data_IF_383997383908
#
_entry.id   IF_383997383908
#
_cell.length_a   1.000
_cell.length_b   1.000
_cell.length_c   1.000
_cell.angle_alpha   90.00
_cell.angle_beta   90.00
_cell.angle_gamma   90.00
#
_symmetry.space_group_name_H-M   'P 1'
#
loop_
_entity.id
_entity.type
_entity.pdbx_description
1 polymer ?
#
# COMPACT_ATOMS: atom_id res chain seq x y z
N UNK A 1 -5.86 13.17 -16.36
CA UNK A 1 -6.56 12.72 -15.21
C UNK A 1 -5.79 12.34 -14.05
N UNK A 2 -5.59 12.68 -13.26
CA UNK A 2 -4.99 12.31 -12.13
C UNK A 2 -5.80 11.06 -11.65
N UNK A 3 -5.21 9.83 -11.53
CA UNK A 3 -5.49 8.52 -11.27
C UNK A 3 -5.16 7.80 -9.64
N UNK A 4 -6.14 7.91 -8.91
CA UNK A 4 -5.50 7.25 -7.43
C UNK A 4 -5.49 5.95 -7.42
N UNK A 5 -5.01 5.02 -6.61
CA UNK A 5 -5.00 3.70 -6.17
C UNK A 5 -5.06 3.44 -4.38
N UNK A 6 -6.28 3.62 -3.80
CA UNK A 6 -6.20 3.07 -2.65
C UNK A 6 -6.11 1.86 -1.75
N UNK A 7 -5.61 1.53 -0.88
CA UNK A 7 -5.44 -0.02 -0.31
C UNK A 7 -5.69 0.63 1.23
N UNK A 8 -6.85 -0.23 1.61
CA UNK A 8 -7.55 -0.20 2.90
C UNK A 8 -7.30 -1.57 3.38
N UNK A 9 -6.07 -1.68 4.25
CA UNK A 9 -5.28 -2.64 5.02
C UNK A 9 -6.12 -3.08 6.52
N UNK A 10 -7.01 -2.43 6.64
CA UNK A 10 -7.35 -2.70 8.42
C UNK A 10 -7.96 -4.06 8.28
N UNK A 11 -7.69 -4.55 9.49
CA UNK A 11 -8.68 -5.74 9.78
C UNK A 11 -10.49 -5.01 9.85
N UNK A 12 -10.45 -3.89 10.18
CA UNK A 12 -11.63 -3.42 10.74
C UNK A 12 -12.50 -3.02 9.70
N UNK A 13 -12.16 -2.72 8.30
CA UNK A 13 -12.91 -2.18 7.12
C UNK A 13 -12.58 -0.78 7.37
N UNK A 14 -13.65 -0.03 7.00
CA UNK A 14 -14.27 1.39 7.10
C UNK A 14 -14.06 1.95 8.84
N UNK A 15 -14.38 0.92 10.14
CA UNK A 15 -14.26 1.16 11.41
C UNK A 15 -12.68 1.32 12.09
N UNK A 16 -11.62 0.91 10.80
CA UNK A 16 -10.15 1.23 11.34
C UNK A 16 -9.57 2.66 10.92
N UNK A 17 -8.84 2.94 12.33
CA UNK A 17 -8.04 4.25 11.75
C UNK A 17 -7.21 4.92 10.78
N UNK A 18 -6.58 4.09 10.45
CA UNK A 18 -6.34 3.96 8.70
C UNK A 18 -6.94 3.84 7.66
N UNK A 19 -8.08 3.62 7.41
CA UNK A 19 -8.99 3.40 6.85
C UNK A 19 -9.88 4.98 6.79
N UNK A 20 -10.33 5.20 8.06
CA UNK A 20 -10.54 6.74 8.13
C UNK A 20 -9.64 7.94 7.63
N UNK A 21 -8.33 7.44 8.18
CA UNK A 21 -7.55 8.61 7.54
C UNK A 21 -7.24 8.83 6.25
N UNK A 22 -6.96 7.48 5.80
CA UNK A 22 -6.92 7.54 3.85
C UNK A 22 -8.06 7.89 2.90
N UNK A 23 -9.58 7.42 3.81
CA UNK A 23 -10.64 7.87 3.11
C UNK A 23 -10.37 9.91 3.41
N UNK A 24 -10.58 10.28 4.47
CA UNK A 24 -10.38 11.75 4.49
C UNK A 24 -9.01 12.22 3.50
N UNK A 25 -8.07 11.74 3.35
CA UNK A 25 -6.62 12.50 2.32
C UNK A 25 -7.56 12.04 0.90
N UNK A 26 -8.37 11.09 0.84
CA UNK A 26 -8.51 10.86 -0.72
C UNK A 26 -9.73 11.69 -1.23
N UNK A 27 -10.45 12.29 -0.40
CA UNK A 27 -11.93 12.99 -0.54
C UNK A 27 -11.43 14.62 -0.55
N UNK A 28 -10.21 14.78 0.35
CA UNK A 28 -9.87 15.99 0.65
C UNK A 28 -9.08 16.06 -1.15
N UNK A 29 -8.18 15.07 -1.58
CA UNK A 29 -7.25 15.23 -2.83
C UNK A 29 -8.41 15.02 -3.90
N UNK A 30 -9.51 14.31 -3.84
CA UNK A 30 -9.98 14.19 -5.06
C UNK A 30 -10.79 15.72 -5.43
N UNK A 31 -11.32 16.26 -4.02
CA UNK A 31 -11.87 17.55 -4.26
C UNK A 31 -11.05 18.85 -4.72
N UNK A 32 -9.56 18.81 -4.50
CA UNK A 32 -8.57 19.94 -5.11
C UNK A 32 -8.37 19.39 -6.33
N UNK A 33 -8.65 18.40 -6.97
CA UNK A 33 -8.32 17.65 -8.49
C UNK A 33 -9.53 17.41 -9.06
N UNK A 34 -10.64 17.92 -9.62
CA UNK A 34 -11.59 17.84 -10.18
C UNK A 34 -11.65 16.42 -11.51
N UNK A 35 -12.21 15.91 -11.71
CA UNK A 35 -12.30 14.93 -12.62
C UNK A 35 -10.91 13.48 -12.48
N UNK A 36 -10.26 14.01 -11.45
CA UNK A 36 -9.42 12.45 -10.98
C UNK A 36 -10.36 11.16 -10.79
N UNK A 37 -9.90 10.24 -10.84
CA UNK A 37 -10.75 8.85 -10.70
C UNK A 37 -9.79 8.19 -9.38
N UNK A 38 -10.54 7.30 -8.48
CA UNK A 38 -9.91 6.78 -7.49
C UNK A 38 -10.54 5.05 -7.74
N UNK A 39 -9.10 4.37 -7.92
CA UNK A 39 -9.73 2.91 -7.19
C UNK A 39 -9.66 2.87 -5.71
N UNK A 40 -10.22 1.84 -5.35
CA UNK A 40 -10.01 1.42 -3.94
C UNK A 40 -10.19 -0.03 -3.88
N UNK A 41 -9.15 -0.64 -2.95
CA UNK A 41 -8.77 -2.04 -2.61
C UNK A 41 -9.36 -2.04 -1.09
N UNK A 42 -10.33 -2.53 -0.68
CA UNK A 42 -10.51 -3.33 0.61
C UNK A 42 -9.90 -4.27 1.18
N UNK A 43 -8.74 -4.91 1.59
CA UNK A 43 -8.40 -6.22 2.21
C UNK A 43 -9.29 -6.72 2.91
N UNK A 44 -10.40 -5.87 3.65
CA UNK A 44 -11.14 -6.28 4.63
C UNK A 44 -12.51 -7.12 3.98
N UNK A 45 -12.80 -7.08 2.50
CA UNK A 45 -14.15 -7.24 2.10
C UNK A 45 -13.44 -8.30 0.46
N UNK A 46 -12.27 -7.40 0.27
CA UNK A 46 -11.73 -8.55 -0.94
C UNK A 46 -10.36 -9.04 -0.16
N UNK A 47 -9.69 -9.79 0.46
CA UNK A 47 -9.05 -10.09 0.84
C UNK A 47 -7.41 -10.67 -0.56
N UNK A 48 -6.64 -10.23 -0.55
CA UNK A 48 -6.01 -10.94 -0.96
C UNK A 48 -5.05 -12.36 -1.14
N UNK A 49 -5.37 -13.38 -1.09
CA UNK A 49 -4.84 -14.64 -1.39
C UNK A 49 -3.23 -14.48 -1.27
N UNK A 50 -2.26 -15.34 0.08
CA UNK A 50 -1.23 -15.56 0.10
C UNK A 50 -0.66 -16.35 -1.06
N UNK A 51 0.54 -15.63 -1.72
CA UNK A 51 1.41 -16.47 -2.99
C UNK A 51 1.62 -17.79 -2.94
N UNK A 52 1.49 -18.24 -3.05
CA UNK A 52 2.07 -19.91 -2.75
C UNK A 52 3.10 -20.48 -4.31
N UNK A 53 3.65 -21.58 -3.77
CA UNK A 53 4.44 -22.13 -4.45
C UNK A 53 3.85 -22.27 -6.34
N UNK A 54 2.98 -22.63 -6.59
CA UNK A 54 1.98 -23.06 -7.91
C UNK A 54 1.75 -21.71 -8.28
N UNK A 55 1.56 -20.78 -7.50
CA UNK A 55 1.36 -19.36 -7.91
C UNK A 55 2.77 -18.70 -8.26
N UNK A 56 3.53 -18.84 -7.29
CA UNK A 56 5.29 -18.07 -8.14
C UNK A 56 5.66 -19.43 -9.05
N UNK A 57 5.38 -20.30 -9.09
CA UNK A 57 5.84 -21.26 -10.64
C UNK A 57 4.77 -20.75 -11.58
N UNK A 58 3.61 -20.22 -11.77
CA UNK A 58 3.11 -20.01 -12.50
C UNK A 58 3.43 -18.87 -13.52
N UNK A 59 3.99 -18.22 -12.53
CA UNK A 59 4.85 -16.46 -12.77
C UNK A 59 6.19 -16.71 -14.17
N UNK A 60 7.13 -17.71 -13.42
CA UNK A 60 7.93 -18.62 -14.52
C UNK A 60 7.67 -19.19 -15.66
N UNK A 61 6.51 -19.72 -15.39
CA UNK A 61 5.92 -20.47 -16.92
C UNK A 61 5.67 -19.19 -17.72
N UNK A 62 6.16 -19.94 -19.46
CA UNK A 62 6.00 -18.80 -20.45
C UNK A 62 4.71 -18.90 -20.62
N UNK A 63 3.64 -17.89 -21.06
CA UNK A 63 2.67 -17.22 -21.19
C UNK A 63 1.72 -18.88 -21.53
N UNK A 64 2.48 -19.23 -23.12
CA UNK A 64 1.72 -20.59 -24.14
C UNK A 64 2.15 -21.80 -23.47
N UNK A 65 2.96 -21.87 -22.62
CA UNK A 65 2.77 -23.35 -21.35
C UNK A 65 1.87 -23.22 -20.16
N UNK A 66 1.24 -22.14 -19.87
CA UNK A 66 0.29 -22.23 -18.59
C UNK A 66 -0.60 -23.18 -18.94
N UNK A 67 -1.24 -23.73 -17.30
CA UNK A 67 -2.10 -24.69 -17.45
C UNK A 67 -3.67 -23.11 -17.38
N UNK A 68 -4.79 -23.42 -17.70
CA UNK A 68 -5.35 -22.62 -17.10
C UNK A 68 -5.98 -22.02 -15.57
N UNK A 69 -4.96 -22.89 -14.80
CA UNK A 69 -4.83 -22.79 -13.32
C UNK A 69 -4.18 -21.76 -13.21
N UNK A 70 -2.79 -22.18 -13.95
CA UNK A 70 -1.56 -20.86 -13.78
C UNK A 70 -1.68 -19.60 -14.61
N UNK A 71 -3.07 -19.81 -15.90
CA UNK A 71 -3.09 -18.39 -16.40
C UNK A 71 -4.12 -17.41 -15.56
N UNK A 72 -5.42 -18.38 -15.02
CA UNK A 72 -5.70 -17.51 -13.94
C UNK A 72 -4.81 -16.87 -12.65
N UNK A 73 -4.08 -17.94 -11.97
CA UNK A 73 -3.00 -17.36 -10.79
C UNK A 73 -2.37 -15.97 -11.47
N UNK A 74 -1.99 -15.58 -12.77
CA UNK A 74 -1.23 -14.88 -13.25
C UNK A 74 -2.13 -13.32 -13.50
N UNK A 75 -3.38 -14.10 -14.20
CA UNK A 75 -4.04 -12.84 -14.18
C UNK A 75 -4.62 -11.94 -13.25
N UNK A 76 -4.90 -12.74 -12.46
CA UNK A 76 -5.14 -11.87 -10.87
C UNK A 76 -3.97 -10.92 -10.11
N UNK A 77 -2.72 -11.62 -10.48
CA UNK A 77 -1.84 -10.50 -10.13
C UNK A 77 -1.85 -9.39 -11.32
N UNK A 78 -1.93 -10.09 -12.63
CA UNK A 78 -1.97 -8.85 -13.61
C UNK A 78 -2.78 -7.86 -13.37
N UNK A 79 -4.32 -8.21 -12.72
CA UNK A 79 -5.18 -6.97 -12.54
C UNK A 79 -4.65 -5.96 -11.28
N UNK A 80 -3.86 -7.17 -9.92
CA UNK A 80 -3.22 -6.05 -9.25
C UNK A 80 -2.33 -4.97 -9.47
N UNK A 81 -1.39 -5.71 -10.75
CA UNK A 81 -0.26 -4.65 -11.14
C UNK A 81 -0.78 -3.69 -12.23
N UNK A 82 -1.89 -3.85 -13.19
CA UNK A 82 -2.41 -3.17 -13.29
C UNK A 82 -2.69 -1.70 -13.34
N UNK A 83 -3.46 -2.11 -11.78
CA UNK A 83 -3.97 -1.13 -11.09
C UNK A 83 -2.99 -0.07 -10.67
N UNK A 84 -2.31 -0.61 -10.35
CA UNK A 84 -0.81 -0.03 -9.83
C UNK A 84 -0.44 0.91 -10.18
N UNK A 85 -0.08 0.11 -12.22
CA UNK A 85 0.65 0.70 -13.14
C UNK A 85 -0.51 1.79 -13.32
N UNK A 86 -1.52 1.86 -13.51
CA UNK A 86 -2.36 2.66 -13.57
C UNK A 86 -2.62 3.97 -13.31
N UNK A 87 -2.05 4.05 -11.70
CA UNK A 87 -2.27 5.35 -10.69
C UNK A 87 -0.87 6.13 -10.48
N UNK A 88 -1.44 7.41 -10.70
CA UNK A 88 -0.26 8.30 -10.16
C UNK A 88 0.40 8.23 -9.16
N UNK A 89 -1.18 8.47 -7.99
CA UNK A 89 -0.84 7.92 -6.45
C UNK A 89 -1.40 6.75 -5.86
N UNK A 90 -0.58 6.45 -5.24
CA UNK A 90 -1.05 4.87 -4.28
C UNK A 90 -0.80 5.92 -2.76
N UNK A 91 -2.14 5.54 -1.97
CA UNK A 91 -2.45 5.73 -0.98
C UNK A 91 -2.59 4.19 -0.11
N UNK A 92 -2.07 4.31 1.12
CA UNK A 92 -2.01 3.34 1.56
C UNK A 92 -2.71 3.28 3.15
N UNK A 93 -3.91 2.70 3.68
CA UNK A 93 -3.97 3.07 4.91
C UNK A 93 -3.68 1.49 5.72
N UNK A 94 -2.28 1.85 6.78
CA UNK A 94 -1.44 1.16 7.77
C UNK A 94 -1.94 1.04 8.73
N UNK A 95 -2.33 0.08 9.38
CA UNK A 95 -2.37 -0.29 10.89
C UNK A 95 -0.89 -1.07 11.30
N UNK A 96 -0.87 -1.16 12.37
CA UNK A 96 0.17 -2.04 12.62
C UNK A 96 -0.47 -3.11 13.41
N UNK A 97 -0.14 -4.47 13.61
CA UNK A 97 -0.36 -5.84 13.85
C UNK A 97 0.71 -6.26 14.36
N UNK A 98 0.54 -6.18 15.75
CA UNK A 98 1.64 -7.22 16.17
C UNK A 98 3.43 -6.99 15.12
N UNK A 99 3.51 -5.38 15.62
CA UNK A 99 4.68 -4.73 15.12
C UNK A 99 5.17 -5.04 13.61
N UNK A 100 4.05 -5.71 12.60
CA UNK A 100 4.02 -5.76 11.63
C UNK A 100 2.96 -5.16 10.56
N UNK A 101 3.26 -5.04 9.07
CA UNK A 101 2.35 -5.03 8.26
C UNK A 101 1.18 -6.09 8.60
N UNK A 102 -0.09 -5.94 8.15
CA UNK A 102 -0.90 -6.34 8.09
C UNK A 102 -0.96 -7.39 6.90
N UNK A 103 -1.15 -8.75 7.21
CA UNK A 103 -0.84 -9.97 6.29
C UNK A 103 -1.62 -10.18 4.72
N UNK A 104 -2.55 -9.16 5.01
CA UNK A 104 -3.00 -8.64 3.57
C UNK A 104 -2.37 -7.90 2.20
N UNK A 105 -2.30 -6.79 3.00
CA UNK A 105 -1.16 -6.08 2.31
C UNK A 105 0.36 -6.76 2.24
N UNK A 106 0.73 -8.00 3.28
CA UNK A 106 2.22 -8.52 2.75
C UNK A 106 1.26 -9.38 1.42
N UNK A 107 0.56 -10.10 1.35
CA UNK A 107 -0.11 -10.69 0.50
C UNK A 107 0.04 -10.13 -1.39
N UNK A 108 -0.52 -9.05 -1.23
CA UNK A 108 -0.86 -7.83 -2.04
C UNK A 108 0.89 -7.90 -2.24
N UNK A 109 1.42 -7.25 -1.88
CA UNK A 109 3.15 -7.03 -2.54
C UNK A 109 3.29 -7.94 -2.94
N UNK A 110 3.38 -9.56 -2.38
CA UNK A 110 3.80 -10.96 -3.04
C UNK A 110 3.20 -11.02 -4.56
N UNK A 111 2.12 -10.79 -4.73
CA UNK A 111 1.43 -10.23 -5.95
C UNK A 111 2.36 -9.19 -7.08
N UNK A 112 2.55 -8.31 -6.81
CA UNK A 112 2.42 -7.23 -7.45
C UNK A 112 4.31 -7.02 -7.78
N UNK A 113 5.45 -7.50 -7.02
CA UNK A 113 6.58 -7.81 -6.76
C UNK A 113 6.92 -8.59 -8.04
N UNK A 114 6.65 -8.46 -9.29
CA UNK A 114 7.01 -9.23 -10.45
C UNK A 114 8.48 -9.31 -11.24
N UNK A 115 9.63 -9.99 -11.54
CA UNK A 115 10.14 -9.46 -12.22
C UNK A 115 10.05 -9.42 -13.22
N UNK A 116 10.78 -8.85 -14.76
CA UNK A 116 10.44 -7.93 -15.56
C UNK A 116 8.89 -7.22 -15.84
N UNK A 117 8.36 -7.16 -15.00
CA UNK A 117 6.93 -6.44 -14.74
C UNK A 117 6.88 -4.94 -14.27
N UNK A 118 7.38 -5.38 -13.03
CA UNK A 118 7.50 -3.76 -11.72
C UNK A 118 8.91 -3.92 -11.39
N UNK A 119 9.91 -5.00 -11.56
CA UNK A 119 11.14 -4.61 -10.99
C UNK A 119 11.69 -5.50 -12.13
N UNK A 120 13.17 -5.04 -12.33
CA UNK A 120 13.75 -5.91 -13.34
C UNK A 120 15.37 -6.16 -12.66
N UNK A 121 16.28 -6.94 -12.78
CA UNK A 121 17.49 -7.18 -11.73
C UNK A 121 18.85 -6.54 -13.49
N UNK A 122 19.63 -5.38 -13.07
CA UNK A 122 20.70 -5.08 -14.02
C UNK A 122 21.96 -5.36 -13.37
N UNK A 123 23.14 -5.18 -14.00
CA UNK A 123 24.03 -5.76 -13.11
C UNK A 123 24.57 -4.88 -12.53
N UNK A 124 24.22 -3.50 -12.31
CA UNK A 124 24.06 -2.38 -10.96
C UNK A 124 23.01 -2.80 -9.61
N UNK A 125 22.29 -3.68 -9.74
CA UNK A 125 21.10 -3.82 -8.82
C UNK A 125 19.89 -4.59 -9.58
N UNK A 126 18.95 -4.59 -8.82
CA UNK A 126 17.31 -4.56 -8.98
C UNK A 126 17.48 -3.01 -9.29
N UNK A 127 16.16 -2.69 -10.45
CA UNK A 127 15.77 -1.48 -10.86
C UNK A 127 14.23 -1.43 -10.97
N UNK A 128 13.51 -1.07 -10.20
CA UNK A 128 12.07 -0.45 -10.29
C UNK A 128 11.56 0.09 -11.97
N UNK A 129 10.49 -0.66 -11.89
CA UNK A 129 9.70 -0.07 -13.34
C UNK A 129 8.33 0.87 -12.68
N UNK A 130 8.28 1.34 -12.24
CA UNK A 130 6.90 2.16 -11.38
C UNK A 130 6.90 3.80 -11.19
N UNK A 131 8.05 4.23 -12.13
CA UNK A 131 8.64 5.46 -11.85
C UNK A 131 7.51 6.90 -11.77
N UNK A 132 8.16 7.59 -11.57
CA UNK A 132 7.05 9.04 -11.31
C UNK A 132 5.96 9.06 -10.67
N UNK A 133 5.48 7.77 -9.46
CA UNK A 133 4.34 8.16 -8.63
C UNK A 133 4.80 8.58 -7.59
N UNK A 134 3.66 8.76 -6.41
CA UNK A 134 3.82 9.22 -5.24
C UNK A 134 2.53 8.38 -4.80
N UNK A 135 3.45 7.95 -3.21
CA UNK A 135 2.91 7.51 -1.81
C UNK A 135 2.46 8.07 -0.71
N UNK A 136 1.31 7.65 -0.60
CA UNK A 136 1.06 8.65 0.97
C UNK A 136 0.56 7.47 1.71
N UNK A 137 1.06 7.14 2.99
CA UNK A 137 1.15 5.84 3.77
C UNK A 137 0.33 6.36 5.47
N UNK A 138 -0.66 5.86 5.27
CA UNK A 138 -1.63 6.44 6.85
C UNK A 138 -0.98 5.52 7.97
N UNK A 139 0.05 5.38 8.68
CA UNK A 139 0.33 4.82 9.25
C UNK A 139 -0.38 4.89 10.74
N UNK A 140 -1.29 3.84 11.62
CA UNK A 140 -2.05 4.08 13.29
C UNK A 140 -1.52 2.97 13.80
N UNK A 141 -1.17 3.37 14.89
CA UNK A 141 -0.38 2.41 15.82
C UNK A 141 -0.62 2.71 17.04
N UNK A 142 -0.90 1.87 17.88
CA UNK A 142 -1.01 1.81 20.16
C UNK A 142 -0.28 2.18 20.03
N UNK A 143 1.13 2.11 20.27
CA UNK A 143 2.07 2.91 20.82
C UNK A 143 2.65 3.77 19.95
N UNK A 144 4.05 4.36 20.40
CA UNK A 144 4.93 5.32 19.90
C UNK A 144 6.02 4.20 19.52
N UNK A 145 6.03 4.31 17.72
CA UNK A 145 7.04 3.32 17.17
C UNK A 145 7.84 3.98 16.48
N UNK A 146 7.77 5.34 15.66
CA UNK A 146 8.38 6.06 14.59
C UNK A 146 9.69 6.26 14.88
N UNK A 147 10.44 6.02 14.69
CA UNK A 147 11.84 6.34 14.33
C UNK A 147 12.68 5.06 15.64
N UNK A 148 11.68 4.72 16.34
CA UNK A 148 12.29 3.47 17.73
C UNK A 148 12.41 2.34 16.47
N UNK A 149 13.77 1.49 16.96
CA UNK A 149 13.86 -0.03 16.55
C UNK A 149 12.60 -0.96 16.52
N UNK A 150 11.43 -0.39 17.05
CA UNK A 150 10.25 -1.07 17.33
C UNK A 150 9.26 -0.63 15.84
N UNK A 151 9.83 0.72 14.74
CA UNK A 151 9.39 0.49 13.84
C UNK A 151 9.62 -0.01 12.84
N UNK A 152 9.03 -1.39 12.34
CA UNK A 152 9.50 -2.82 11.40
C UNK A 152 8.61 -2.08 10.47
N UNK A 153 7.73 -1.30 10.45
CA UNK A 153 6.48 -1.24 9.04
C UNK A 153 7.37 -0.31 7.99
N UNK A 154 7.93 1.24 9.00
CA UNK A 154 8.31 2.15 7.93
C UNK A 154 8.96 2.11 7.07
N UNK A 155 10.27 1.13 7.33
CA UNK A 155 11.31 0.90 6.45
C UNK A 155 11.10 -0.37 5.30
N UNK A 156 10.49 -0.85 5.95
CA UNK A 156 9.71 -2.11 5.04
C UNK A 156 9.24 -1.77 3.91
N UNK A 157 8.16 -0.62 4.04
CA UNK A 157 7.36 -0.12 3.19
C UNK A 157 7.91 0.71 2.27
N UNK A 158 8.93 1.66 2.52
CA UNK A 158 9.83 2.52 1.61
C UNK A 158 10.46 1.19 1.25
N UNK A 159 11.34 0.44 1.38
CA UNK A 159 11.81 -0.40 1.09
C UNK A 159 11.38 -1.02 -0.28
N UNK A 160 10.13 -1.31 -0.12
CA UNK A 160 9.56 -2.20 -1.24
C UNK A 160 8.67 -1.58 -2.23
N UNK A 161 8.31 -0.09 -1.86
CA UNK A 161 8.11 1.05 -2.83
C UNK A 161 9.46 1.44 -3.56
N UNK A 162 10.45 1.82 -3.42
CA UNK A 162 11.41 1.84 -3.50
C UNK A 162 12.24 0.86 -4.52
N UNK A 163 11.89 -0.31 -4.30
CA UNK A 163 12.62 -1.71 -4.74
C UNK A 163 11.61 -1.59 -6.30
N UNK A 164 10.48 -1.40 -6.40
CA UNK A 164 9.56 -1.60 -7.51
C UNK A 164 9.57 0.24 -8.12
N UNK A 165 10.09 1.22 -7.65
CA UNK A 165 10.42 2.14 -8.07
C UNK A 165 9.97 3.66 -8.20
N UNK A 166 8.77 3.55 -6.88
CA UNK A 166 8.51 4.74 -6.04
C UNK A 166 9.31 5.22 -5.27
N UNK A 167 9.61 6.11 -4.97
CA UNK A 167 10.63 7.18 -4.24
C UNK A 167 9.77 7.44 -3.66
N UNK A 168 9.26 8.52 -4.04
CA UNK A 168 8.07 9.54 -3.46
C UNK A 168 7.28 8.88 -2.46
N UNK A 169 7.50 8.92 -1.09
CA UNK A 169 6.70 8.34 -0.50
C UNK A 169 6.74 9.00 1.15
N UNK A 170 5.62 9.50 1.75
CA UNK A 170 5.11 10.37 2.25
C UNK A 170 4.33 9.51 3.33
N UNK A 171 4.91 9.50 4.26
CA UNK A 171 4.07 9.01 5.87
C UNK A 171 3.89 9.92 7.10
N UNK A 172 2.17 9.93 7.12
CA UNK A 172 1.68 10.64 8.35
C UNK A 172 1.28 9.09 9.24
N UNK A 173 1.61 10.15 10.43
CA UNK A 173 1.41 8.99 11.75
C UNK A 173 0.77 9.34 12.53
N UNK A 174 -0.14 8.33 12.85
CA UNK A 174 -1.13 8.59 14.11
C UNK A 174 -0.92 7.80 15.33
N UNK A 175 0.31 7.62 16.37
CA UNK A 175 0.86 7.21 17.30
C UNK A 175 -0.29 6.96 18.39
N UNK A 176 -0.04 6.03 18.95
CA UNK A 176 -0.27 6.57 20.81
C UNK A 176 -1.72 6.20 21.16
N UNK A 177 -2.47 5.79 19.99
CA UNK A 177 -4.03 5.21 20.16
C UNK A 177 -4.63 4.54 20.93
N UNK A 178 -3.55 3.71 21.55
CA UNK A 178 -4.00 3.11 22.96
C UNK A 178 -3.46 3.36 24.23
N UNK A 179 -2.52 4.23 24.56
CA UNK A 179 -2.03 4.90 25.25
C UNK A 179 -2.55 5.72 26.04
N UNK A 180 -4.39 6.12 26.17
CA UNK A 180 -4.73 7.09 26.72
C UNK A 180 -5.70 7.60 25.75
N UNK A 181 -7.08 8.78 26.09
CA UNK A 181 -8.02 9.20 25.45
C UNK A 181 -6.86 10.61 25.01
N UNK A 182 -6.26 11.06 26.08
CA UNK A 182 -5.59 12.34 25.54
C UNK A 182 -4.48 12.32 24.72
N UNK A 183 -4.09 11.24 24.61
CA UNK A 183 -2.52 10.93 23.56
C UNK A 183 -3.29 10.04 22.17
N UNK A 184 -4.38 9.29 22.35
CA UNK A 184 -5.50 9.18 21.28
C UNK A 184 -5.46 10.42 20.32
N UNK A 185 -6.41 11.49 21.28
CA UNK A 185 -6.88 12.36 20.18
C UNK A 185 -5.74 13.47 19.60
N UNK A 186 -4.56 13.42 20.54
CA UNK A 186 -3.41 14.06 20.19
C UNK A 186 -2.74 13.49 18.88
N UNK A 187 -2.59 12.20 18.49
CA UNK A 187 -2.17 11.47 17.59
C UNK A 187 -3.08 11.56 16.35
N UNK A 188 -4.30 11.79 16.81
CA UNK A 188 -5.42 11.66 15.20
C UNK A 188 -5.31 13.15 15.16
N UNK A 189 -5.32 13.76 15.82
CA UNK A 189 -5.20 15.43 15.63
C UNK A 189 -3.94 15.95 15.00
N UNK A 190 -2.79 15.42 15.22
CA UNK A 190 -1.50 15.71 14.05
C UNK A 190 -1.89 14.70 13.27
N UNK A 191 -1.93 13.90 12.42
CA UNK A 191 -2.06 13.48 11.60
C UNK A 191 -3.40 13.60 11.08
N UNK A 192 -4.50 14.10 11.08
CA UNK A 192 -5.14 15.21 10.44
C UNK A 192 -4.79 16.91 10.31
N UNK A 193 -3.79 16.97 10.82
CA UNK A 193 -3.08 18.41 10.45
C UNK A 193 -2.29 17.94 8.95
N UNK A 194 -1.64 17.34 9.36
CA UNK A 194 -0.18 16.88 8.12
C UNK A 194 -0.94 16.62 7.00
N UNK A 195 -2.38 15.49 6.89
CA UNK A 195 -3.12 15.04 5.99
C UNK A 195 -3.28 16.58 5.22
N UNK A 196 -4.26 17.08 5.68
CA UNK A 196 -4.94 18.39 5.19
C UNK A 196 -3.60 19.27 4.63
N UNK A 197 -2.61 19.58 5.34
CA UNK A 197 -1.07 20.08 4.34
C UNK A 197 -0.77 19.21 3.16
N UNK A 198 -0.82 17.65 2.81
CA UNK A 198 -0.32 16.39 2.10
C UNK A 198 -1.39 16.60 0.59
N UNK A 199 -3.03 16.86 0.90
CA UNK A 199 -3.93 17.08 0.48
C UNK A 199 -3.75 18.19 -0.63
N UNK A 200 -3.32 19.59 -0.22
CA UNK A 200 -3.47 20.43 -0.92
C UNK A 200 -2.78 20.50 -2.06
#
# INVERSE_FOLDING_TARGET
>A
MPKLLQLKTSLFANQGQSSQLSDAFVAAWQASRPGSTVTVRDFASDPVPHLDGAGFQAFLTAPAERSAEQAAKVAYSDTLIAELQAADVLVIGLPMYNLGIPSTLKAWIDHVARAGVTFRYTAEGPQGLLAGKQAYVFATRGGRYAGTAFDTQSDFVRNFLGFVGISDVQFVYAEGLNMGEESKTAGLTGAQAELARLAA
#
